data_IF_005491895973
#
_entry.id   IF_005491895973
#
_cell.length_a   1.000
_cell.length_b   1.000
_cell.length_c   1.000
_cell.angle_alpha   90.00
_cell.angle_beta   90.00
_cell.angle_gamma   90.00
#
_symmetry.space_group_name_H-M   'P 1'
#
loop_
_entity.id
_entity.type
_entity.pdbx_description
1 polymer ?
#
# COMPACT_ATOMS: atom_id res chain seq x y z
N UNK A 1 2.00 -46.96 -42.46
CA UNK A 1 2.03 -46.04 -43.75
C UNK A 1 2.08 -44.97 -43.90
N UNK A 2 2.85 -44.40 -44.52
CA UNK A 2 3.33 -42.65 -44.78
C UNK A 2 3.14 -41.72 -43.53
N UNK A 3 4.10 -40.66 -43.43
CA UNK A 3 5.43 -39.95 -43.66
C UNK A 3 4.49 -38.80 -44.01
N UNK A 4 4.92 -37.98 -43.87
CA UNK A 4 4.98 -36.59 -44.58
C UNK A 4 5.40 -35.25 -43.65
N UNK A 5 6.69 -35.28 -43.41
CA UNK A 5 7.80 -33.91 -42.98
C UNK A 5 7.23 -32.35 -44.24
N UNK A 6 7.36 -31.50 -43.34
CA UNK A 6 7.51 -30.19 -44.08
C UNK A 6 8.22 -29.60 -42.86
N UNK A 7 9.42 -29.35 -43.44
CA UNK A 7 10.37 -27.70 -43.03
C UNK A 7 10.15 -26.80 -44.06
N UNK A 8 10.57 -25.65 -43.28
CA UNK A 8 10.41 -24.28 -43.50
C UNK A 8 11.05 -23.70 -43.12
N UNK A 9 12.74 -23.42 -42.88
CA UNK A 9 13.31 -22.63 -42.63
C UNK A 9 12.92 -21.09 -43.41
N UNK A 10 12.96 -20.25 -42.81
CA UNK A 10 12.91 -18.67 -43.49
C UNK A 10 13.97 -17.97 -42.60
N UNK A 11 15.50 -17.67 -43.00
CA UNK A 11 16.44 -17.10 -42.42
C UNK A 11 16.32 -15.52 -43.57
N UNK A 12 15.75 -14.63 -43.30
CA UNK A 12 15.89 -12.99 -43.50
C UNK A 12 16.78 -12.54 -42.47
N UNK A 13 17.85 -11.89 -42.58
CA UNK A 13 19.10 -10.99 -42.40
C UNK A 13 18.31 -9.76 -43.20
N UNK A 14 18.47 -8.65 -42.12
CA UNK A 14 18.77 -7.18 -42.75
C UNK A 14 19.45 -6.62 -42.29
N UNK A 15 20.57 -6.53 -42.77
CA UNK A 15 21.83 -5.63 -42.87
C UNK A 15 20.79 -4.03 -43.01
N UNK A 16 20.91 -2.86 -42.89
CA UNK A 16 21.32 -1.88 -42.71
C UNK A 16 21.53 -0.52 -42.14
N UNK A 17 22.77 -0.45 -41.87
CA UNK A 17 23.01 1.25 -41.97
C UNK A 17 22.42 2.34 -40.84
N UNK A 18 23.51 2.60 -40.21
CA UNK A 18 23.79 3.66 -39.79
C UNK A 18 23.71 4.71 -40.88
N UNK A 19 23.22 6.17 -40.36
CA UNK A 19 24.09 7.30 -40.05
C UNK A 19 23.99 8.04 -38.46
N UNK A 20 25.60 8.76 -38.38
CA UNK A 20 25.43 9.43 -36.82
C UNK A 20 25.34 10.77 -37.97
N UNK A 21 24.71 11.36 -37.34
CA UNK A 21 24.28 12.99 -37.48
C UNK A 21 24.98 13.29 -35.51
N UNK A 22 26.59 13.78 -35.70
CA UNK A 22 27.17 14.86 -35.03
C UNK A 22 26.54 15.95 -35.20
N UNK A 23 25.48 16.68 -34.21
CA UNK A 23 25.56 18.31 -34.04
C UNK A 23 25.83 18.76 -32.75
N UNK A 24 27.27 19.19 -32.96
CA UNK A 24 27.22 20.52 -32.06
C UNK A 24 26.92 21.34 -32.08
N UNK A 25 26.16 22.00 -30.85
CA UNK A 25 25.37 22.93 -30.73
C UNK A 25 26.17 23.43 -29.35
N UNK A 26 27.21 24.50 -29.56
CA UNK A 26 27.17 25.32 -27.64
C UNK A 26 26.19 26.18 -27.71
N UNK A 27 25.56 25.41 -26.70
CA UNK A 27 25.17 26.90 -25.84
C UNK A 27 25.82 27.67 -24.38
N UNK A 28 26.08 28.44 -24.67
CA UNK A 28 26.51 29.63 -23.81
C UNK A 28 26.09 29.66 -22.36
N UNK A 29 27.31 29.81 -21.34
CA UNK A 29 27.30 29.78 -19.52
C UNK A 29 26.30 31.08 -19.49
N UNK A 30 25.25 31.04 -19.07
CA UNK A 30 24.29 32.41 -18.25
C UNK A 30 24.42 31.67 -17.24
N UNK A 31 25.42 32.05 -16.28
CA UNK A 31 25.86 32.15 -14.54
C UNK A 31 24.63 33.07 -14.12
N UNK A 32 23.46 32.62 -13.53
CA UNK A 32 22.33 32.87 -12.71
C UNK A 32 22.84 32.76 -11.53
N UNK A 33 23.18 33.95 -10.81
CA UNK A 33 23.05 33.62 -9.21
C UNK A 33 22.11 32.99 -8.75
N UNK A 34 21.94 31.95 -8.14
CA UNK A 34 20.64 31.07 -7.55
C UNK A 34 20.84 31.64 -6.00
N UNK A 35 20.28 32.84 -5.60
CA UNK A 35 20.54 32.98 -4.03
C UNK A 35 20.23 31.54 -3.21
N UNK A 36 20.71 31.25 -2.05
CA UNK A 36 19.86 30.38 -1.51
C UNK A 36 18.72 30.78 -0.88
N UNK A 37 17.34 30.13 -1.62
CA UNK A 37 16.22 30.34 -0.43
C UNK A 37 16.59 29.60 0.97
N UNK A 38 16.28 30.81 1.64
CA UNK A 38 16.17 30.09 3.08
C UNK A 38 15.07 28.74 3.10
N UNK A 39 15.46 27.55 3.46
CA UNK A 39 15.02 26.78 4.76
C UNK A 39 13.32 27.20 4.57
N UNK A 40 12.41 26.58 3.95
CA UNK A 40 11.22 26.41 4.30
C UNK A 40 11.52 24.60 5.31
N UNK A 41 12.46 24.24 6.71
CA UNK A 41 12.43 23.32 6.80
C UNK A 41 11.15 23.55 7.60
N UNK A 42 9.82 22.60 6.99
CA UNK A 42 8.11 22.26 7.79
C UNK A 42 9.15 21.03 8.83
N UNK A 43 9.06 22.09 9.77
CA UNK A 43 9.14 20.98 11.49
C UNK A 43 8.16 20.61 11.08
N UNK A 44 7.76 19.05 11.48
CA UNK A 44 6.70 18.89 11.15
C UNK A 44 6.88 17.80 12.65
N UNK A 45 6.33 18.83 13.66
CA UNK A 45 5.81 18.99 15.09
C UNK A 45 5.42 17.06 14.91
N UNK A 46 6.23 16.16 15.85
CA UNK A 46 5.65 14.94 16.26
C UNK A 46 4.63 15.54 16.71
N UNK A 47 2.92 14.77 15.65
CA UNK A 47 1.80 15.19 16.87
C UNK A 47 1.53 14.05 17.24
N UNK A 48 1.02 13.83 18.68
CA UNK A 48 1.24 13.30 20.32
C UNK A 48 0.18 12.23 19.68
N UNK A 49 0.23 10.95 20.08
CA UNK A 49 0.09 9.73 19.64
C UNK A 49 -1.64 10.17 20.23
N UNK A 50 -2.07 9.58 19.47
CA UNK A 50 -4.29 9.86 19.54
C UNK A 50 -4.14 8.51 19.86
N UNK A 51 -3.95 7.63 20.85
CA UNK A 51 -3.87 5.98 21.46
C UNK A 51 -5.53 6.23 21.40
N UNK A 52 -6.10 5.30 21.09
CA UNK A 52 -7.76 4.82 20.71
C UNK A 52 -7.86 4.24 22.11
N UNK A 53 -8.66 4.73 23.41
CA UNK A 53 -9.36 4.06 24.55
C UNK A 53 -10.18 3.52 24.45
N UNK A 54 -10.19 1.83 24.43
CA UNK A 54 -11.16 0.83 23.97
C UNK A 54 -11.61 0.30 25.56
N UNK A 55 -12.80 -0.23 25.88
CA UNK A 55 -13.06 -1.10 26.47
C UNK A 55 -12.38 -2.28 26.79
N UNK A 56 -11.97 -3.11 27.25
CA UNK A 56 -11.20 -4.42 27.21
C UNK A 56 -11.92 -5.24 25.89
N UNK A 57 -13.18 -5.47 26.26
CA UNK A 57 -13.85 -6.44 24.94
C UNK A 57 -13.72 -6.06 23.78
N UNK A 58 -13.91 -4.55 23.38
CA UNK A 58 -13.75 -3.63 22.60
C UNK A 58 -12.37 -3.79 21.54
N UNK A 59 -11.08 -3.71 22.23
CA UNK A 59 -10.15 -4.05 22.44
C UNK A 59 -9.97 -5.67 21.80
N UNK A 60 -10.41 -6.47 22.31
CA UNK A 60 -10.32 -7.64 21.88
C UNK A 60 -10.85 -8.01 20.63
N UNK A 61 -12.03 -7.56 20.13
CA UNK A 61 -12.45 -7.22 18.87
C UNK A 61 -12.16 -6.68 18.39
N UNK A 62 -10.79 -6.06 18.50
CA UNK A 62 -9.87 -5.17 17.03
C UNK A 62 -8.68 -6.43 17.04
N UNK A 63 -8.22 -6.54 18.39
CA UNK A 63 -7.34 -7.41 17.89
C UNK A 63 -7.17 -8.58 17.02
N UNK A 64 -8.70 -8.91 17.32
CA UNK A 64 -8.82 -10.28 16.65
C UNK A 64 -9.35 -9.84 15.15
N UNK A 65 -9.82 -8.66 14.66
CA UNK A 65 -10.11 -8.24 13.46
C UNK A 65 -8.52 -7.75 13.00
N UNK A 66 -7.54 -7.39 13.63
CA UNK A 66 -6.41 -6.66 12.72
C UNK A 66 -5.57 -8.33 12.88
N UNK A 67 -5.58 -9.10 13.49
CA UNK A 67 -4.95 -10.36 13.66
C UNK A 67 -5.75 -11.45 12.02
N UNK A 68 -6.60 -11.55 11.65
CA UNK A 68 -7.52 -11.42 10.33
C UNK A 68 -6.94 -10.98 9.34
N UNK A 69 -6.90 -9.59 9.12
CA UNK A 69 -6.39 -8.77 8.22
C UNK A 69 -4.83 -9.32 8.32
N UNK A 70 -4.28 -8.96 8.86
CA UNK A 70 -2.55 -9.43 9.25
C UNK A 70 -2.48 -10.78 8.32
N UNK A 71 -3.09 -11.87 8.81
CA UNK A 71 -3.53 -12.72 7.81
C UNK A 71 -3.74 -13.16 6.61
N UNK A 72 -4.42 -12.13 6.01
CA UNK A 72 -4.97 -12.47 5.04
C UNK A 72 -3.78 -11.39 3.74
N UNK A 73 -3.37 -10.28 4.92
CA UNK A 73 -2.19 -9.63 3.86
C UNK A 73 -1.09 -10.83 3.39
N UNK A 74 -0.36 -11.43 4.68
CA UNK A 74 0.45 -12.72 4.69
C UNK A 74 0.32 -13.35 3.16
N UNK A 75 -1.48 -13.87 3.47
CA UNK A 75 -1.63 -15.26 2.13
C UNK A 75 -1.58 -14.40 1.03
N UNK A 76 -1.61 -13.38 0.58
CA UNK A 76 -1.60 -12.45 -0.54
C UNK A 76 -0.62 -12.33 -0.98
N UNK A 77 0.99 -12.52 -0.56
CA UNK A 77 2.48 -12.07 -1.19
C UNK A 77 2.50 -13.80 -2.03
N UNK A 78 2.56 -14.49 -1.44
CA UNK A 78 2.66 -15.88 -2.79
C UNK A 78 1.48 -16.24 -3.45
N UNK A 79 0.10 -15.79 -2.97
CA UNK A 79 -0.89 -15.47 -3.99
C UNK A 79 -0.47 -14.94 -5.63
N UNK A 80 -0.30 -13.55 -5.03
CA UNK A 80 -0.23 -12.66 -6.15
C UNK A 80 0.68 -12.67 -7.01
N UNK A 81 2.41 -13.68 -6.37
CA UNK A 81 3.29 -13.93 -6.80
C UNK A 81 3.23 -15.19 -7.43
N UNK A 82 2.39 -16.03 -7.41
CA UNK A 82 1.94 -17.42 -8.09
C UNK A 82 0.84 -17.37 -9.50
N UNK A 83 0.30 -16.05 -9.36
CA UNK A 83 -0.97 -15.42 -10.25
C UNK A 83 -2.01 -16.05 -9.89
N UNK A 84 -2.11 -16.68 -8.61
CA UNK A 84 -3.30 -17.57 -8.04
C UNK A 84 -4.61 -16.25 -7.50
N UNK A 85 -5.63 -15.75 -8.91
CA UNK A 85 -6.10 -14.35 -8.22
C UNK A 85 -7.77 -14.84 -7.87
N UNK A 86 -8.06 -15.97 -8.09
CA UNK A 86 -9.11 -16.30 -7.59
C UNK A 86 -8.81 -16.19 -5.59
N UNK A 87 -7.91 -16.55 -5.22
CA UNK A 87 -7.34 -16.69 -3.97
C UNK A 87 -7.36 -15.04 -3.59
N UNK A 88 -6.58 -14.15 -4.22
CA UNK A 88 -6.10 -13.09 -4.01
C UNK A 88 -7.78 -12.26 -4.02
N UNK A 89 -8.28 -12.32 -4.77
CA UNK A 89 -9.81 -11.70 -4.85
C UNK A 89 -10.76 -12.07 -3.43
N UNK A 90 -10.42 -13.52 -3.14
CA UNK A 90 -11.52 -14.01 -1.96
C UNK A 90 -10.74 -13.50 -0.96
N UNK A 91 -8.77 -13.30 -0.28
CA UNK A 91 -8.72 -12.47 0.76
C UNK A 91 -8.95 -11.37 0.44
N UNK A 92 -9.30 -10.94 -0.38
CA UNK A 92 -9.40 -8.96 -0.90
C UNK A 92 -11.22 -8.60 -0.32
N UNK A 93 -11.74 -10.04 -0.53
CA UNK A 93 -12.99 -9.71 -0.19
C UNK A 93 -13.43 -9.91 1.20
N UNK A 94 -12.49 -10.89 1.74
CA UNK A 94 -12.63 -11.30 3.06
C UNK A 94 -12.34 -9.97 4.00
N UNK A 95 -10.92 -9.28 3.94
CA UNK A 95 -10.71 -8.07 4.63
C UNK A 95 -11.76 -6.94 4.49
N UNK A 96 -12.45 -6.93 3.13
CA UNK A 96 -13.39 -5.80 3.09
C UNK A 96 -14.19 -6.10 3.76
N UNK A 97 -14.89 -7.25 4.04
CA UNK A 97 -15.95 -7.40 4.80
C UNK A 97 -15.71 -7.52 6.53
N UNK A 98 -14.66 -7.48 6.69
CA UNK A 98 -14.13 -7.87 7.96
C UNK A 98 -14.04 -6.60 8.47
N UNK A 99 -15.01 -5.68 9.00
CA UNK A 99 -15.34 -4.06 9.73
C UNK A 99 -16.03 -4.07 10.71
N UNK A 100 -15.03 -4.13 11.81
CA UNK A 100 -15.43 -3.87 13.15
C UNK A 100 -16.61 -3.71 13.63
N UNK A 101 -17.32 -1.83 12.50
CA UNK A 101 -18.16 -1.87 12.93
C UNK A 101 -19.08 -2.53 12.13
N UNK A 102 -19.63 -3.24 11.86
CA UNK A 102 -20.11 -4.48 10.79
C UNK A 102 -20.36 -5.55 11.95
N UNK A 103 -19.83 -6.38 12.84
CA UNK A 103 -20.23 -6.69 13.77
C UNK A 103 -21.54 -6.66 14.65
N UNK A 104 -22.13 -7.83 15.25
CA UNK A 104 -22.64 -7.82 16.01
C UNK A 104 -22.26 -7.48 17.22
N UNK A 105 -22.27 -5.88 17.28
CA UNK A 105 -21.82 -5.10 18.91
C UNK A 105 -23.22 -5.14 19.91
N UNK A 106 -23.42 -5.01 20.77
CA UNK A 106 -24.00 -4.70 21.37
C UNK A 106 -24.51 -3.17 21.49
N UNK A 107 -25.53 -2.64 21.96
CA UNK A 107 -25.72 -1.16 22.01
C UNK A 107 -24.76 -0.22 22.35
N UNK A 108 -24.68 -0.43 23.82
CA UNK A 108 -23.58 -0.10 24.33
C UNK A 108 -22.30 -0.03 23.90
N UNK A 109 -21.81 -0.80 23.39
CA UNK A 109 -20.21 -0.84 22.38
C UNK A 109 -20.45 -0.45 20.95
N UNK A 110 -21.62 0.05 20.57
CA UNK A 110 -21.70 0.86 19.69
C UNK A 110 -21.87 2.03 19.90
N UNK A 111 -22.11 2.63 20.94
CA UNK A 111 -21.81 3.52 21.74
C UNK A 111 -20.86 4.51 22.06
N UNK A 112 -20.33 3.04 22.65
CA UNK A 112 -18.63 3.61 23.36
C UNK A 112 -17.65 4.00 21.99
N UNK A 113 -17.90 3.66 19.97
CA UNK A 113 -17.59 3.44 19.76
C UNK A 113 -17.64 5.13 18.96
N UNK A 114 -18.51 5.12 19.04
CA UNK A 114 -18.88 6.43 18.62
C UNK A 114 -18.59 7.61 19.27
N UNK A 115 -18.38 7.47 20.56
CA UNK A 115 -17.70 7.99 22.03
C UNK A 115 -16.20 8.63 21.44
N UNK A 116 -15.27 7.36 21.38
CA UNK A 116 -13.92 6.87 21.26
C UNK A 116 -13.28 7.14 20.47
N UNK A 117 -13.92 6.58 19.10
CA UNK A 117 -13.11 6.70 17.83
C UNK A 117 -13.12 7.66 17.39
N UNK A 118 -12.06 8.50 17.10
CA UNK A 118 -11.83 10.30 16.39
C UNK A 118 -12.31 9.78 14.40
N UNK A 119 -12.94 10.30 13.61
CA UNK A 119 -13.41 10.56 12.53
C UNK A 119 -12.43 9.84 11.61
N UNK A 120 -11.02 10.68 11.72
CA UNK A 120 -10.28 10.22 10.98
C UNK A 120 -9.81 9.17 11.26
N UNK A 121 -10.09 8.02 11.98
CA UNK A 121 -9.91 6.29 12.59
C UNK A 121 -10.41 6.13 11.80
N UNK A 122 -11.76 6.36 11.75
CA UNK A 122 -13.20 5.92 10.76
C UNK A 122 -12.44 5.71 9.60
N UNK A 123 -12.04 7.18 8.91
CA UNK A 123 -11.86 7.41 7.64
C UNK A 123 -10.70 6.18 6.92
N UNK A 124 -9.89 6.48 7.90
CA UNK A 124 -9.01 5.63 7.19
C UNK A 124 -9.22 4.10 7.35
N UNK A 125 -10.09 3.35 8.38
CA UNK A 125 -10.65 2.62 8.16
C UNK A 125 -11.31 2.21 7.55
N UNK A 126 -11.92 2.70 6.59
CA UNK A 126 -13.17 2.78 5.58
C UNK A 126 -12.37 2.67 4.56
N UNK A 127 -11.57 3.47 4.22
CA UNK A 127 -10.14 3.77 3.12
C UNK A 127 -9.73 2.53 2.91
N UNK A 128 -9.32 1.39 3.99
CA UNK A 128 -8.96 0.57 4.20
C UNK A 128 -9.24 -0.65 3.27
N UNK A 129 -10.57 -0.58 4.36
CA UNK A 129 -11.86 -2.09 3.86
C UNK A 129 -11.73 -1.37 1.97
N UNK A 130 -12.29 -0.05 1.70
CA UNK A 130 -12.71 0.27 0.60
C UNK A 130 -11.58 -0.52 -0.62
N UNK A 131 -10.01 -0.15 -0.28
CA UNK A 131 -8.90 -0.71 -0.97
C UNK A 131 -8.35 -1.81 -1.03
N UNK A 132 -9.17 -2.83 0.19
CA UNK A 132 -9.20 -4.13 -0.42
C UNK A 132 -10.50 -4.73 -1.30
N UNK A 133 -11.19 -4.30 -1.31
CA UNK A 133 -12.63 -4.07 -2.12
C UNK A 133 -12.21 -3.95 -3.63
N UNK A 134 -11.13 -3.38 -3.88
CA UNK A 134 -10.24 -2.60 -5.14
C UNK A 134 -9.66 -3.62 -5.54
N UNK A 135 -8.56 -4.42 -4.58
CA UNK A 135 -7.70 -5.12 -5.04
C UNK A 135 -8.37 -6.36 -5.00
N UNK A 136 -9.98 -6.95 -4.70
CA UNK A 136 -10.20 -8.10 -5.48
C UNK A 136 -10.96 -8.29 -6.26
N UNK A 137 -11.49 -6.59 -6.86
CA UNK A 137 -11.59 -6.23 -8.16
C UNK A 137 -10.57 -6.77 -9.37
N UNK A 138 -9.76 -6.06 -9.14
CA UNK A 138 -8.36 -6.27 -10.19
C UNK A 138 -7.85 -7.71 -9.73
N UNK A 139 -7.79 -7.85 -9.16
CA UNK A 139 -7.44 -9.52 -8.94
C UNK A 139 -8.70 -10.57 -9.85
N UNK A 140 -10.05 -10.29 -9.99
CA UNK A 140 -10.85 -10.99 -10.72
C UNK A 140 -10.56 -10.22 -11.97
N UNK A 141 -10.01 -9.69 -12.46
CA UNK A 141 -9.73 -8.87 -13.86
C UNK A 141 -8.56 -9.52 -14.05
N UNK A 142 -7.67 -10.05 -13.69
CA UNK A 142 -6.48 -10.48 -13.68
C UNK A 142 -5.70 -9.14 -13.85
N UNK A 143 -5.61 -8.45 -13.32
CA UNK A 143 -4.77 -7.15 -13.54
C UNK A 143 -3.83 -6.85 -12.30
N UNK A 144 -2.00 -7.38 -12.69
CA UNK A 144 -1.42 -7.42 -11.29
C UNK A 144 -0.77 -6.28 -11.18
N UNK A 145 -0.70 -5.42 -12.20
CA UNK A 145 -0.39 -4.24 -11.48
C UNK A 145 -1.14 -3.11 -10.97
N UNK A 146 -2.31 -3.47 -10.86
CA UNK A 146 -3.37 -2.68 -10.25
C UNK A 146 -3.48 -3.53 -8.78
N UNK A 147 -3.20 -4.65 -8.81
CA UNK A 147 -3.47 -5.60 -7.57
C UNK A 147 -2.15 -5.16 -5.99
N UNK A 148 -0.70 -4.85 -7.45
CA UNK A 148 0.67 -4.58 -6.71
C UNK A 148 -0.06 -3.30 -6.29
N UNK A 149 -0.53 -2.23 -6.89
CA UNK A 149 -0.88 -0.99 -6.20
C UNK A 149 -1.84 -0.62 -5.55
N UNK A 150 -2.89 -1.65 -5.14
CA UNK A 150 -3.70 -1.84 -3.78
C UNK A 150 -3.29 -2.52 -2.60
N UNK A 151 -2.45 -3.45 -2.94
CA UNK A 151 -1.66 -4.22 -1.89
C UNK A 151 -0.97 -3.05 -1.05
N UNK A 152 0.12 -2.60 -2.10
CA UNK A 152 1.02 -1.52 -1.45
C UNK A 152 -0.15 -0.52 -0.95
N UNK A 153 -0.91 0.29 -1.00
CA UNK A 153 -1.98 0.84 -0.88
C UNK A 153 -2.63 0.78 0.51
N UNK A 154 -2.80 -0.60 1.22
CA UNK A 154 -3.08 -1.55 2.15
C UNK A 154 -2.21 -1.81 2.65
N UNK A 155 -0.64 -1.63 2.81
CA UNK A 155 0.15 -2.13 3.61
C UNK A 155 0.61 -0.42 4.27
N UNK A 156 0.55 0.77 3.13
CA UNK A 156 1.11 1.85 3.70
C UNK A 156 0.09 2.21 4.69
N UNK A 157 -1.07 1.86 4.57
CA UNK A 157 -2.43 2.41 5.43
C UNK A 157 -2.34 1.66 6.71
N UNK A 158 -1.91 0.23 6.81
CA UNK A 158 -1.59 -0.03 8.23
C UNK A 158 -0.45 0.67 8.80
N UNK A 159 0.87 0.84 8.42
CA UNK A 159 1.95 1.89 8.74
C UNK A 159 1.09 3.09 9.36
N UNK A 160 0.65 3.99 8.71
CA UNK A 160 -0.01 5.08 8.86
C UNK A 160 -0.85 5.24 9.72
N UNK A 161 -2.44 4.61 10.12
CA UNK A 161 -3.07 3.90 10.91
C UNK A 161 -2.23 3.73 12.28
N UNK A 162 -1.11 2.81 12.10
CA UNK A 162 -0.16 2.15 13.50
C UNK A 162 0.29 3.45 14.12
N UNK A 163 0.90 4.13 13.40
CA UNK A 163 1.60 5.27 13.66
C UNK A 163 1.39 6.38 13.94
N UNK A 164 -0.07 6.41 14.32
CA UNK A 164 -1.12 7.45 14.68
C UNK A 164 -1.64 7.17 16.16
N UNK A 165 -2.42 5.91 16.05
CA UNK A 165 -3.27 5.04 16.80
C UNK A 165 -2.96 4.03 17.67
N UNK A 166 -1.42 3.20 17.46
CA UNK A 166 -1.20 2.05 17.84
C UNK A 166 0.61 2.63 18.46
N UNK A 167 0.43 3.52 18.77
CA UNK A 167 1.95 3.70 19.12
C UNK A 167 2.69 2.93 20.09
N UNK A 168 1.88 2.41 20.97
CA UNK A 168 2.35 1.97 22.39
C UNK A 168 3.20 0.22 22.09
N UNK A 169 2.30 0.13 20.69
CA UNK A 169 2.52 -1.30 20.08
C UNK A 169 3.27 -1.45 19.33
N UNK A 170 3.60 -0.11 18.39
CA UNK A 170 4.63 -0.28 17.22
C UNK A 170 5.47 1.11 17.40
N UNK A 171 5.82 0.82 18.61
CA UNK A 171 6.78 2.00 18.96
C UNK A 171 7.85 2.64 18.01
N UNK A 172 8.56 1.90 16.98
CA UNK A 172 9.45 1.96 15.55
C UNK A 172 8.63 2.82 14.43
N UNK A 173 7.33 2.87 14.51
CA UNK A 173 6.41 3.78 13.90
C UNK A 173 6.52 5.36 14.73
N UNK A 174 6.87 5.75 15.23
CA UNK A 174 7.25 7.14 16.20
C UNK A 174 8.34 7.82 15.00
N UNK A 175 8.30 8.35 14.28
CA UNK A 175 8.97 9.15 13.81
C UNK A 175 10.01 10.08 15.28
N UNK A 176 11.42 9.08 15.56
CA UNK A 176 12.49 9.28 16.53
C UNK A 176 12.49 10.99 16.13
N UNK A 177 12.88 12.04 16.92
CA UNK A 177 12.96 13.08 16.62
C UNK A 177 14.76 12.88 16.54
N UNK A 178 15.26 13.78 15.24
CA UNK A 178 16.23 13.71 14.87
C UNK A 178 17.34 12.88 15.36
N UNK A 179 17.95 11.56 15.34
CA UNK A 179 18.81 11.04 15.89
C UNK A 179 19.77 11.82 14.44
N UNK A 180 20.71 12.84 14.45
CA UNK A 180 21.98 13.42 14.11
C UNK A 180 22.72 12.24 13.51
N UNK A 181 22.93 12.01 12.50
CA UNK A 181 23.53 11.04 11.86
C UNK A 181 24.89 11.55 11.70
N UNK A 182 25.99 12.16 12.55
CA UNK A 182 26.66 12.49 12.18
C UNK A 182 28.03 11.36 11.18
N UNK A 183 27.90 11.32 9.92
CA UNK A 183 29.29 10.81 9.20
C UNK A 183 30.02 11.48 8.94
#
# INVERSE_FOLDING_TARGET
MRLLKRTSLIIVAILFCLPQFVLAASHEHHEQHAQPDTEHAHQMKAQPSQAVQLSPDLLALLNQEMGLIQQGMMDMVPAISAGEWDKVSSVGQKIKASFILKQKLTDAQKEELHRVLPQQFIEMDMDFHKSAGMLAHAAEMKNADVVNFYFFKMNAACVSCHGKYATERFPGLIKGGDEEHHH
#
